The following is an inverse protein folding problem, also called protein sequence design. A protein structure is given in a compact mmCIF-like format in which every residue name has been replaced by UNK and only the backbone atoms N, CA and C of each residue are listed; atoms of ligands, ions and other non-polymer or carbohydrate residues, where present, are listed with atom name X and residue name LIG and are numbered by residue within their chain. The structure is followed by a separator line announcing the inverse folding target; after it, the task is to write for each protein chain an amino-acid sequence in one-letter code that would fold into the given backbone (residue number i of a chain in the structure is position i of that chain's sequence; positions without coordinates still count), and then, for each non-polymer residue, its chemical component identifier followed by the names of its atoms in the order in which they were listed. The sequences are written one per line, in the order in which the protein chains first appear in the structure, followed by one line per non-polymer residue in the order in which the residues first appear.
data_IF_244285977663
#
_entry.id   IF_244285977663
#
_cell.length_a   1.000
_cell.length_b   1.000
_cell.length_c   1.000
_cell.angle_alpha   90.00
_cell.angle_beta   90.00
_cell.angle_gamma   90.00
#
_symmetry.space_group_name_H-M   'P 1'
#
loop_
_entity.id
_entity.type
_entity.pdbx_description
1 polymer ?
#
# COMPACT_ATOMS: atom_id res chain seq x y z
N UNK A 1 -22.64 -43.47 15.11
CA UNK A 1 -22.56 -42.45 15.53
C UNK A 1 -20.57 -41.87 15.23
N UNK A 2 -20.94 -41.69 13.82
CA UNK A 2 -18.89 -41.30 13.77
C UNK A 2 -18.79 -39.53 14.10
N UNK A 3 -17.02 -39.52 14.86
CA UNK A 3 -17.15 -38.32 14.99
C UNK A 3 -17.21 -37.45 13.74
N UNK A 4 -17.37 -35.93 14.14
CA UNK A 4 -17.54 -35.19 13.39
C UNK A 4 -16.11 -34.24 13.31
N UNK A 5 -15.87 -34.34 12.09
CA UNK A 5 -14.49 -33.62 11.80
C UNK A 5 -14.57 -31.91 11.92
N UNK A 6 -13.27 -31.61 13.13
CA UNK A 6 -13.22 -30.19 12.72
C UNK A 6 -12.61 -29.74 11.78
N UNK A 7 -13.11 -28.14 11.41
CA UNK A 7 -12.69 -28.03 10.26
C UNK A 7 -11.26 -27.71 10.81
N UNK A 8 -10.44 -27.67 10.05
CA UNK A 8 -9.03 -27.22 10.03
C UNK A 8 -8.86 -25.53 9.37
N UNK A 9 -8.55 -24.87 10.59
CA UNK A 9 -8.35 -23.44 9.77
C UNK A 9 -6.70 -23.50 9.04
N UNK A 10 -7.14 -23.67 8.41
CA UNK A 10 -5.29 -23.44 7.33
C UNK A 10 -5.79 -21.52 7.28
N UNK A 11 -4.95 -21.21 8.17
CA UNK A 11 -4.71 -19.63 7.78
C UNK A 11 -3.38 -19.22 6.72
N UNK A 12 -4.44 -18.84 5.66
CA UNK A 12 -3.13 -18.73 4.47
C UNK A 12 -2.73 -17.40 4.53
N UNK A 13 -1.70 -17.93 5.08
CA UNK A 13 0.02 -16.79 5.28
C UNK A 13 0.37 -16.96 3.64
N UNK A 14 0.62 -14.94 3.56
CA UNK A 14 1.51 -14.85 2.41
C UNK A 14 1.63 -15.53 1.24
N UNK A 15 1.24 -16.26 0.03
CA UNK A 15 1.74 -17.49 -0.09
C UNK A 15 2.82 -17.24 -0.97
N UNK A 16 4.23 -16.28 -0.53
CA UNK A 16 5.61 -16.37 -1.59
C UNK A 16 6.07 -17.60 -1.16
N UNK A 17 5.89 -18.93 -1.73
CA UNK A 17 6.54 -19.84 -1.36
C UNK A 17 8.08 -19.72 -0.78
N UNK A 18 8.45 -19.46 0.60
CA UNK A 18 9.51 -19.87 1.01
C UNK A 18 10.02 -21.16 0.74
N UNK A 19 10.99 -21.51 -0.15
CA UNK A 19 12.01 -22.55 0.01
C UNK A 19 12.62 -23.25 1.28
N UNK A 20 11.99 -23.95 1.80
CA UNK A 20 12.59 -24.34 3.16
C UNK A 20 13.63 -25.78 2.85
N UNK A 21 14.99 -24.92 3.00
CA UNK A 21 15.92 -26.73 2.52
C UNK A 21 15.97 -27.26 3.64
N UNK A 22 15.43 -28.73 3.56
CA UNK A 22 15.48 -29.63 4.31
C UNK A 22 16.63 -30.10 4.48
N UNK A 23 17.30 -30.35 5.75
CA UNK A 23 18.44 -31.34 5.47
C UNK A 23 18.37 -31.73 7.19
N UNK A 24 18.12 -33.00 7.41
CA UNK A 24 18.14 -34.06 8.06
C UNK A 24 19.77 -34.35 8.62
N UNK A 25 20.46 -34.21 9.28
CA UNK A 25 20.65 -35.41 10.20
C UNK A 25 22.08 -34.88 10.83
N UNK A 26 22.88 -35.39 11.70
CA UNK A 26 22.45 -36.06 12.89
C UNK A 26 23.25 -35.67 14.24
N UNK A 27 22.80 -36.27 15.54
CA UNK A 27 23.54 -36.71 16.63
C UNK A 27 24.51 -35.88 17.58
N UNK A 28 23.46 -35.28 18.72
CA UNK A 28 24.18 -35.73 20.04
C UNK A 28 25.41 -35.16 20.49
N UNK A 29 25.97 -34.42 21.41
CA UNK A 29 26.47 -34.73 22.84
C UNK A 29 26.49 -33.52 23.96
N UNK A 30 26.34 -34.32 25.03
CA UNK A 30 25.98 -33.43 26.38
C UNK A 30 27.80 -33.05 26.76
N UNK A 31 27.56 -31.27 27.54
CA UNK A 31 28.17 -31.65 29.00
C UNK A 31 27.76 -30.20 29.36
N UNK A 32 27.55 -30.31 30.68
CA UNK A 32 27.61 -28.68 31.50
C UNK A 32 28.88 -28.26 31.74
N UNK A 33 28.57 -27.12 31.91
CA UNK A 33 29.14 -26.36 33.09
C UNK A 33 29.19 -24.96 33.64
N UNK A 34 28.88 -24.50 34.72
CA UNK A 34 28.43 -22.97 35.11
C UNK A 34 29.16 -22.24 35.61
N UNK A 35 29.49 -21.16 35.74
CA UNK A 35 30.59 -20.25 36.30
C UNK A 35 30.66 -18.79 35.42
N UNK A 36 31.33 -17.94 35.62
CA UNK A 36 30.42 -16.46 36.69
C UNK A 36 31.13 -15.13 36.54
N UNK A 37 30.38 -14.29 37.11
CA UNK A 37 30.89 -12.75 37.32
C UNK A 37 32.11 -12.62 36.75
N UNK A 38 32.31 -11.17 36.47
CA UNK A 38 33.49 -10.00 37.12
C UNK A 38 33.12 -9.01 35.77
N UNK A 39 32.92 -7.89 35.88
CA UNK A 39 33.52 -6.78 36.32
C UNK A 39 34.83 -5.88 35.86
N UNK A 40 34.46 -4.40 35.51
CA UNK A 40 35.37 -3.40 35.49
C UNK A 40 35.18 -2.44 34.71
N UNK A 41 34.39 -1.36 34.96
CA UNK A 41 34.77 -0.30 35.17
C UNK A 41 35.30 1.11 33.68
N UNK A 42 34.68 1.84 33.80
CA UNK A 42 34.80 3.39 33.60
C UNK A 42 36.12 3.44 33.10
N UNK A 43 35.60 4.73 31.24
CA UNK A 43 36.63 5.90 32.00
C UNK A 43 35.91 6.89 31.68
N UNK A 44 36.06 8.20 32.02
CA UNK A 44 35.30 9.72 31.90
C UNK A 44 36.40 10.08 31.25
N UNK A 45 35.27 11.11 29.76
CA UNK A 45 35.96 12.41 30.00
C UNK A 45 35.24 13.34 29.13
N UNK A 46 34.62 14.41 30.22
CA UNK A 46 33.69 15.49 29.71
C UNK A 46 34.66 16.26 28.66
N UNK A 47 34.15 17.35 28.23
CA UNK A 47 34.24 18.54 28.01
C UNK A 47 32.71 19.13 27.29
N UNK A 48 32.40 20.43 27.79
CA UNK A 48 31.34 21.33 27.47
C UNK A 48 31.74 22.34 27.13
N UNK A 49 30.68 23.15 25.99
CA UNK A 49 30.74 24.70 26.23
C UNK A 49 29.58 24.97 25.08
N UNK A 50 28.52 25.80 25.48
CA UNK A 50 27.45 26.62 25.37
C UNK A 50 28.19 27.52 24.36
N UNK A 51 27.42 28.32 23.16
CA UNK A 51 26.65 29.58 23.22
C UNK A 51 25.88 29.75 22.01
N UNK A 52 24.40 30.49 21.85
CA UNK A 52 23.72 31.67 21.07
C UNK A 52 23.71 32.72 21.56
N UNK A 53 22.65 33.58 21.55
CA UNK A 53 22.29 34.00 19.99
C UNK A 53 22.38 34.88 19.56
N UNK A 54 22.21 35.62 18.07
CA UNK A 54 21.18 36.60 17.90
C UNK A 54 20.86 37.32 17.03
N UNK A 55 19.54 38.45 16.91
CA UNK A 55 18.51 38.43 16.15
C UNK A 55 18.92 39.74 14.82
N UNK A 56 17.52 39.35 14.24
CA UNK A 56 17.28 40.31 12.67
C UNK A 56 17.84 41.79 12.99
N UNK A 57 17.25 42.92 11.64
CA UNK A 57 16.91 42.19 10.42
C UNK A 57 16.67 43.71 9.36
N UNK A 58 15.69 43.21 8.60
CA UNK A 58 15.42 44.13 7.37
C UNK A 58 15.51 44.90 6.40
N UNK A 59 14.06 44.88 5.09
CA UNK A 59 13.67 45.87 4.42
C UNK A 59 14.52 45.96 3.12
N UNK A 60 13.15 46.11 2.12
CA UNK A 60 13.79 47.06 0.92
C UNK A 60 13.82 46.22 -0.72
N UNK A 61 12.89 46.12 -1.27
CA UNK A 61 12.31 46.87 -2.03
C UNK A 61 12.90 47.28 -3.66
N UNK A 62 11.88 47.10 -4.86
CA UNK A 62 12.45 47.83 -6.44
C UNK A 62 12.65 46.52 -7.13
N UNK A 63 11.62 46.34 -8.13
CA UNK A 63 11.73 46.02 -9.51
C UNK A 63 12.15 47.67 -10.43
N UNK A 64 12.67 47.92 -11.62
CA UNK A 64 11.60 48.17 -12.52
C UNK A 64 11.70 47.00 -13.59
N UNK A 65 10.89 47.09 -14.79
CA UNK A 65 10.54 47.36 -16.14
C UNK A 65 11.79 47.27 -17.21
N UNK A 66 10.93 45.97 -18.38
CA UNK A 66 10.82 46.68 -19.63
C UNK A 66 11.94 47.09 -20.22
N UNK A 67 12.45 46.32 -21.28
CA UNK A 67 12.67 47.14 -23.09
C UNK A 67 12.18 46.02 -23.85
N UNK A 68 12.07 46.60 -24.40
CA UNK A 68 11.49 45.95 -26.09
C UNK A 68 12.61 45.58 -27.06
N UNK A 69 13.15 44.69 -27.67
CA UNK A 69 13.65 44.79 -28.92
C UNK A 69 13.31 43.51 -29.89
N UNK A 70 13.00 43.91 -31.27
CA UNK A 70 12.74 42.64 -32.48
C UNK A 70 14.45 42.61 -32.92
N UNK A 71 14.40 41.51 -33.58
CA UNK A 71 14.43 40.99 -35.19
C UNK A 71 15.37 39.60 -35.24
N UNK A 72 14.95 38.99 -36.42
CA UNK A 72 16.12 38.54 -37.16
C UNK A 72 16.23 37.11 -37.19
N UNK A 73 15.70 36.55 -38.18
CA UNK A 73 15.78 34.66 -38.37
C UNK A 73 17.50 35.02 -38.75
N UNK A 74 17.74 33.69 -38.53
CA UNK A 74 18.62 33.04 -38.68
C UNK A 74 19.20 31.88 -39.12
N UNK A 75 18.90 30.97 -40.18
CA UNK A 75 18.61 29.35 -40.43
C UNK A 75 20.16 29.23 -40.25
N UNK A 76 20.51 28.28 -38.84
CA UNK A 76 21.64 27.17 -38.76
C UNK A 76 21.25 26.02 -38.48
N UNK A 77 21.57 25.08 -39.64
CA UNK A 77 22.01 23.56 -39.49
C UNK A 77 22.84 23.20 -37.82
N UNK A 78 22.39 22.63 -36.72
CA UNK A 78 23.31 22.34 -35.87
C UNK A 78 23.19 20.62 -35.46
N UNK A 79 24.86 20.40 -35.16
CA UNK A 79 24.69 18.99 -35.63
C UNK A 79 24.11 18.19 -34.06
N UNK A 80 23.70 17.25 -34.32
CA UNK A 80 23.47 16.47 -33.36
C UNK A 80 24.80 16.21 -32.10
N UNK A 81 24.28 16.52 -31.15
CA UNK A 81 25.29 15.95 -29.82
C UNK A 81 24.84 14.69 -29.38
N UNK A 82 26.41 13.91 -29.09
CA UNK A 82 26.48 12.54 -28.45
C UNK A 82 25.69 12.33 -27.37
N UNK A 83 24.94 11.29 -27.32
CA UNK A 83 23.68 10.45 -25.88
C UNK A 83 24.90 10.34 -24.91
N UNK A 84 24.75 10.49 -23.35
CA UNK A 84 25.69 10.27 -22.70
C UNK A 84 25.12 8.93 -21.88
N UNK A 85 26.14 7.97 -21.96
CA UNK A 85 26.78 6.91 -22.01
C UNK A 85 25.80 6.41 -20.41
N UNK A 86 24.91 5.30 -20.60
CA UNK A 86 24.07 5.20 -19.84
C UNK A 86 24.86 4.40 -18.19
N UNK A 87 25.11 4.83 -16.82
CA UNK A 87 25.90 4.47 -15.96
C UNK A 87 25.34 3.04 -15.55
N UNK A 88 25.74 1.82 -14.96
CA UNK A 88 25.68 0.80 -14.71
C UNK A 88 24.62 0.84 -13.69
N UNK A 89 23.55 0.23 -13.89
CA UNK A 89 22.18 0.09 -12.71
C UNK A 89 23.24 -1.10 -11.52
N UNK A 90 23.04 -0.33 -10.38
CA UNK A 90 23.86 -0.90 -9.09
C UNK A 90 23.21 -2.38 -8.70
N UNK A 91 23.12 -3.39 -8.85
CA UNK A 91 22.90 -4.53 -8.64
C UNK A 91 22.30 -4.51 -7.10
N UNK A 92 20.97 -4.29 -6.91
CA UNK A 92 20.63 -4.68 -5.49
C UNK A 92 20.81 -6.12 -5.01
N UNK A 93 21.57 -5.69 -3.77
CA UNK A 93 21.67 -6.94 -3.30
C UNK A 93 20.27 -7.44 -2.91
N UNK A 94 20.07 -9.14 -2.95
CA UNK A 94 19.40 -9.68 -2.36
C UNK A 94 19.68 -10.38 -1.41
N UNK A 95 19.08 -10.41 0.07
CA UNK A 95 19.64 -11.66 0.72
C UNK A 95 18.63 -13.12 0.53
N UNK A 96 19.66 -14.18 1.51
CA UNK A 96 19.23 -15.39 0.30
C UNK A 96 17.83 -15.92 0.95
N UNK A 97 17.42 -14.77 2.10
CA UNK A 97 15.44 -15.18 2.13
C UNK A 97 14.76 -15.20 1.47
N UNK A 98 15.06 -14.01 0.47
CA UNK A 98 14.63 -13.11 -0.42
C UNK A 98 13.46 -13.86 -1.31
N UNK A 99 11.88 -13.69 -1.02
CA UNK A 99 11.16 -14.67 -2.47
C UNK A 99 11.87 -14.96 -3.74
N UNK A 100 11.73 -15.90 -4.24
CA UNK A 100 12.11 -16.66 -5.83
C UNK A 100 11.30 -15.67 -6.53
N UNK A 101 11.90 -15.48 -7.93
CA UNK A 101 10.84 -15.44 -8.96
C UNK A 101 9.43 -16.37 -9.30
N UNK A 102 8.27 -15.95 -9.17
CA UNK A 102 7.46 -16.98 -9.38
C UNK A 102 7.02 -18.01 -10.89
N UNK A 103 7.20 -19.15 -10.37
CA UNK A 103 7.24 -20.33 -11.47
C UNK A 103 6.38 -20.29 -12.13
N UNK A 104 4.67 -20.02 -12.26
CA UNK A 104 3.70 -20.19 -12.47
C UNK A 104 2.94 -19.88 -14.23
N UNK A 105 2.51 -19.98 -14.87
CA UNK A 105 2.64 -19.63 -16.13
C UNK A 105 1.66 -18.26 -15.91
N UNK A 106 2.26 -17.06 -16.86
CA UNK A 106 1.56 -15.74 -16.42
C UNK A 106 0.20 -15.41 -17.17
N UNK A 107 -0.73 -14.76 -16.05
CA UNK A 107 -2.16 -15.02 -15.78
C UNK A 107 -2.83 -13.40 -16.60
N UNK A 108 -4.04 -14.02 -17.12
CA UNK A 108 -4.76 -12.46 -17.61
C UNK A 108 -6.09 -12.27 -16.28
N UNK A 109 -6.90 -11.14 -16.95
CA UNK A 109 -8.07 -10.89 -16.56
C UNK A 109 -8.91 -12.31 -16.35
N UNK A 110 -9.65 -12.33 -15.46
CA UNK A 110 -10.52 -13.95 -15.15
C UNK A 110 -11.77 -13.28 -16.84
N UNK A 111 -11.62 -14.24 -17.42
CA UNK A 111 -12.90 -13.96 -18.46
C UNK A 111 -14.31 -14.08 -18.30
N UNK A 112 -14.52 -14.07 -16.99
CA UNK A 112 -16.15 -14.07 -16.73
C UNK A 112 -16.29 -12.40 -15.98
N UNK A 113 -14.96 -11.68 -15.32
CA UNK A 113 -15.23 -10.48 -15.56
C UNK A 113 -15.26 -9.19 -16.48
N UNK A 114 -16.11 -8.19 -15.90
CA UNK A 114 -15.81 -7.33 -16.91
C UNK A 114 -14.99 -6.22 -17.96
N UNK A 115 -14.63 -6.49 -18.93
CA UNK A 115 -13.80 -5.70 -19.14
C UNK A 115 -14.13 -4.06 -19.41
N UNK A 116 -15.19 -3.52 -19.82
CA UNK A 116 -16.02 -2.67 -19.61
C UNK A 116 -15.07 -1.81 -19.54
N UNK A 117 -14.67 -0.86 -20.59
CA UNK A 117 -13.60 0.27 -20.88
C UNK A 117 -14.86 2.04 -20.44
N UNK A 118 -15.95 1.70 -20.45
CA UNK A 118 -16.59 2.78 -19.84
C UNK A 118 -18.00 2.24 -18.98
N UNK A 119 -18.13 3.25 -18.02
CA UNK A 119 -19.31 2.90 -17.25
C UNK A 119 -20.64 2.51 -17.46
N UNK A 120 -21.38 1.53 -17.38
CA UNK A 120 -22.86 0.91 -18.03
C UNK A 120 -23.63 2.67 -17.33
N UNK A 121 -24.53 1.98 -18.25
CA UNK A 121 -25.51 3.46 -18.21
C UNK A 121 -26.13 3.22 -17.00
N UNK A 122 -27.00 1.86 -17.03
CA UNK A 122 -27.47 1.53 -15.85
C UNK A 122 -26.97 0.48 -14.41
N UNK A 123 -26.46 0.84 -13.38
CA UNK A 123 -25.74 -0.23 -12.26
C UNK A 123 -26.85 -0.47 -11.20
N UNK A 124 -27.11 -1.57 -10.84
CA UNK A 124 -27.83 -2.47 -9.79
C UNK A 124 -27.01 -3.28 -9.24
N UNK A 125 -26.69 -3.15 -7.43
CA UNK A 125 -25.75 -3.98 -6.95
C UNK A 125 -27.18 -4.93 -5.43
N UNK A 126 -27.17 -6.13 -5.48
CA UNK A 126 -28.48 -6.25 -4.63
C UNK A 126 -27.26 -5.59 -3.21
N UNK A 127 -28.27 -5.73 -2.57
CA UNK A 127 -27.69 -5.67 -1.04
C UNK A 127 -27.89 -6.61 -0.34
N UNK A 128 -26.82 -7.40 -0.60
CA UNK A 128 -27.11 -8.50 0.38
C UNK A 128 -26.42 -8.38 1.65
N UNK A 129 -26.99 -8.14 2.93
CA UNK A 129 -26.44 -8.45 3.93
C UNK A 129 -27.43 -8.28 5.16
N UNK A 130 -27.73 -9.24 5.53
CA UNK A 130 -28.34 -9.14 7.20
C UNK A 130 -28.66 -7.81 7.90
N UNK A 131 -29.81 -7.59 8.51
CA UNK A 131 -30.39 -6.21 9.43
C UNK A 131 -28.71 -6.42 10.50
N UNK A 132 -28.80 -4.68 10.10
CA UNK A 132 -27.97 -4.53 10.72
C UNK A 132 -25.87 -4.38 10.58
N UNK A 133 -26.11 -4.84 9.64
CA UNK A 133 -24.31 -4.75 8.70
C UNK A 133 -23.68 -3.90 8.09
N UNK A 134 -22.47 -3.75 7.74
CA UNK A 134 -21.96 -2.23 7.49
C UNK A 134 -21.87 -2.72 5.57
N UNK A 135 -21.87 -1.93 4.88
CA UNK A 135 -21.23 -2.10 3.39
C UNK A 135 -19.70 -0.73 3.96
N UNK A 136 -18.70 -1.16 3.22
CA UNK A 136 -17.74 -0.31 2.90
C UNK A 136 -17.51 -0.61 1.44
N UNK A 137 -16.88 0.47 0.52
CA UNK A 137 -16.85 0.45 -0.35
C UNK A 137 -15.56 1.40 -0.84
N UNK A 138 -14.76 0.75 -1.53
CA UNK A 138 -13.44 1.62 -1.84
C UNK A 138 -13.08 1.99 -3.03
N UNK A 139 -12.59 2.94 -3.30
CA UNK A 139 -12.13 3.24 -4.55
C UNK A 139 -11.62 4.22 -5.09
N UNK A 140 -9.76 3.58 -6.07
CA UNK A 140 -9.22 4.29 -6.54
C UNK A 140 -10.10 5.38 -7.38
N UNK A 141 -10.15 6.85 -7.35
CA UNK A 141 -10.88 7.09 -8.20
C UNK A 141 -10.10 8.37 -9.59
N UNK A 142 -8.90 8.43 -9.20
CA UNK A 142 -8.05 8.99 -10.00
C UNK A 142 -8.00 10.32 -9.97
N UNK A 143 -9.22 10.86 -10.00
CA UNK A 143 -9.23 12.11 -10.06
C UNK A 143 -10.50 12.59 -9.82
N UNK A 144 -11.27 13.12 -8.70
CA UNK A 144 -12.40 13.54 -8.35
C UNK A 144 -13.00 14.29 -9.71
N UNK A 145 -12.45 15.57 -10.02
CA UNK A 145 -12.60 16.02 -11.37
C UNK A 145 -13.28 15.26 -12.67
N UNK A 146 -12.05 14.68 -12.83
CA UNK A 146 -12.14 13.31 -14.32
C UNK A 146 -13.37 12.12 -13.62
N UNK A 147 -13.65 11.57 -12.52
CA UNK A 147 -14.58 10.83 -12.09
C UNK A 147 -15.67 10.82 -12.52
N UNK A 148 -15.95 11.90 -12.05
CA UNK A 148 -17.67 13.01 -12.02
C UNK A 148 -18.38 12.22 -13.34
N UNK A 149 -17.35 13.21 -14.07
CA UNK A 149 -18.19 12.97 -16.08
C UNK A 149 -18.16 11.81 -16.58
N UNK A 150 -17.36 10.65 -15.66
CA UNK A 150 -17.24 8.86 -16.14
C UNK A 150 -18.55 8.35 -15.24
N UNK A 151 -19.31 9.02 -14.79
CA UNK A 151 -20.43 8.37 -13.72
C UNK A 151 -20.25 7.97 -12.27
N UNK A 152 -19.09 8.58 -11.67
CA UNK A 152 -18.81 8.12 -9.85
C UNK A 152 -20.04 8.45 -9.38
N UNK A 153 -20.68 8.98 -9.79
CA UNK A 153 -21.80 9.89 -8.47
C UNK A 153 -22.97 8.50 -9.00
N UNK A 154 -23.19 7.80 -10.46
CA UNK A 154 -24.15 6.66 -10.83
C UNK A 154 -23.40 5.75 -9.92
N UNK A 155 -22.48 4.96 -9.93
CA UNK A 155 -21.70 3.91 -9.04
C UNK A 155 -21.98 4.17 -7.39
N UNK A 156 -21.58 5.35 -6.93
CA UNK A 156 -21.81 5.75 -5.64
C UNK A 156 -23.19 5.40 -5.16
N UNK A 157 -24.13 5.89 -5.81
CA UNK A 157 -25.49 5.68 -5.84
C UNK A 157 -26.07 4.00 -5.66
N UNK A 158 -25.76 3.53 -6.90
CA UNK A 158 -25.81 2.19 -6.87
C UNK A 158 -25.85 1.48 -6.01
N UNK A 159 -24.19 1.44 -5.71
CA UNK A 159 -23.28 0.64 -4.38
C UNK A 159 -23.88 1.08 -3.19
N UNK A 160 -24.50 2.03 -3.00
CA UNK A 160 -25.42 2.60 -1.66
C UNK A 160 -24.76 2.12 0.07
N UNK A 161 -23.22 2.28 -0.22
CA UNK A 161 -22.71 1.78 0.60
C UNK A 161 -22.52 2.66 2.16
N UNK A 162 -22.77 2.47 3.42
CA UNK A 162 -22.79 3.16 4.55
C UNK A 162 -21.21 3.70 4.60
N UNK A 163 -20.07 3.95 4.06
CA UNK A 163 -19.12 3.95 3.94
C UNK A 163 -18.11 4.10 2.79
N UNK A 164 -17.83 5.32 2.27
CA UNK A 164 -17.40 5.28 0.79
C UNK A 164 -15.92 6.18 0.91
N UNK A 165 -14.72 4.98 0.59
CA UNK A 165 -13.34 5.24 0.80
C UNK A 165 -13.19 5.56 -0.73
N UNK A 166 -12.68 7.24 -0.76
CA UNK A 166 -12.30 7.38 -2.16
C UNK A 166 -10.99 8.01 -2.08
N UNK A 167 -9.71 6.99 -3.19
CA UNK A 167 -8.51 7.69 -3.07
C UNK A 167 -8.27 8.51 -4.45
N UNK A 168 -6.67 8.94 -4.54
CA UNK A 168 -6.37 9.82 -5.34
C UNK A 168 -7.63 10.78 -6.07
N UNK A 169 -7.79 11.84 -5.02
CA UNK A 169 -8.67 12.50 -5.33
C UNK A 169 -8.46 13.69 -6.48
N UNK A 170 -7.06 13.86 -5.77
CA UNK A 170 -6.47 15.21 -5.92
C UNK A 170 -7.18 16.76 -5.84
N UNK A 171 -7.79 16.21 -4.74
CA UNK A 171 -8.46 17.74 -3.79
C UNK A 171 -7.58 17.56 -2.27
N UNK A 172 -6.76 18.99 -2.06
CA UNK A 172 -5.81 18.86 -0.73
C UNK A 172 -5.24 20.12 -1.16
N UNK A 173 -4.44 20.47 -0.42
CA UNK A 173 -4.02 21.31 -0.11
C UNK A 173 -2.63 21.66 -1.11
N UNK A 174 -1.95 20.30 -1.80
CA UNK A 174 -1.62 19.94 -3.01
C UNK A 174 -1.83 20.12 -3.95
N UNK A 175 -2.52 20.77 -5.17
CA UNK A 175 -3.25 20.65 -6.05
C UNK A 175 -3.04 19.58 -7.16
N UNK A 176 -3.82 18.80 -7.23
CA UNK A 176 -3.53 17.84 -8.21
C UNK A 176 -2.80 16.27 -8.18
N UNK A 177 -2.75 16.27 -6.81
CA UNK A 177 -1.66 15.57 -5.96
C UNK A 177 -2.15 14.26 -4.90
N UNK A 178 -1.99 13.27 -5.14
CA UNK A 178 -2.49 11.96 -4.38
C UNK A 178 -3.84 12.94 -3.72
N UNK A 179 -4.41 12.53 -2.55
CA UNK A 179 -6.04 13.04 -2.00
C UNK A 179 -6.74 12.03 -1.34
N UNK A 180 -7.31 11.96 -0.27
CA UNK A 180 -8.38 10.83 0.40
C UNK A 180 -9.80 11.39 0.91
N UNK A 181 -10.52 11.08 0.90
CA UNK A 181 -11.83 11.14 1.43
C UNK A 181 -12.34 9.90 1.61
N UNK A 182 -13.17 10.21 2.84
CA UNK A 182 -13.95 9.05 3.72
C UNK A 182 -15.38 10.01 4.05
N UNK A 183 -16.03 9.24 2.62
CA UNK A 183 -17.70 9.62 3.25
C UNK A 183 -18.68 8.28 3.99
N UNK A 184 -19.25 9.07 5.13
CA UNK A 184 -19.76 8.28 6.31
C UNK A 184 -21.19 8.40 6.30
N UNK A 185 -22.29 7.61 6.21
CA UNK A 185 -23.80 7.84 6.68
C UNK A 185 -23.59 7.44 8.59
N UNK A 186 -22.29 6.72 8.84
CA UNK A 186 -22.57 6.28 10.48
C UNK A 186 -21.24 7.75 10.74
N UNK A 187 -21.63 8.45 12.05
CA UNK A 187 -21.08 9.43 12.36
C UNK A 187 -19.92 8.75 13.30
N UNK A 188 -18.50 9.08 12.99
CA UNK A 188 -17.18 8.81 13.23
C UNK A 188 -17.49 9.47 15.04
N UNK A 189 -17.03 8.80 16.00
CA UNK A 189 -16.64 9.66 16.85
C UNK A 189 -15.34 9.94 16.71
N UNK A 190 -14.13 10.45 15.78
CA UNK A 190 -13.08 11.05 15.86
C UNK A 190 -12.58 10.57 14.18
N UNK A 191 -12.12 11.89 13.68
CA UNK A 191 -11.02 11.76 12.38
C UNK A 191 -10.14 12.16 13.01
N UNK A 192 -9.06 11.43 12.17
CA UNK A 192 -7.34 11.70 12.15
C UNK A 192 -6.44 11.88 10.98
N UNK A 193 -6.06 12.33 10.51
CA UNK A 193 -5.13 12.48 9.25
C UNK A 193 -4.05 12.64 9.48
N UNK A 194 -3.09 11.91 8.46
CA UNK A 194 -1.65 11.96 8.53
C UNK A 194 -1.45 10.41 9.52
N UNK A 195 -0.38 10.13 9.54
CA UNK A 195 0.23 8.47 9.96
C UNK A 195 1.30 9.16 10.80
N UNK A 196 1.42 8.98 12.51
CA UNK A 196 2.28 8.77 13.24
C UNK A 196 3.44 8.53 13.02
N UNK A 197 4.61 9.12 13.24
CA UNK A 197 6.10 8.97 12.74
C UNK A 197 6.47 9.68 11.82
N UNK A 198 5.57 10.40 10.90
CA UNK A 198 5.42 11.34 10.00
C UNK A 198 5.01 12.53 9.93
N UNK A 199 5.79 13.52 9.45
CA UNK A 199 5.02 14.87 9.66
C UNK A 199 3.67 14.81 8.59
N UNK A 200 2.50 15.67 8.92
CA UNK A 200 0.99 15.33 8.31
C UNK A 200 1.77 15.93 6.78
N UNK A 201 2.48 16.90 6.45
CA UNK A 201 3.28 17.05 4.95
C UNK A 201 3.76 15.97 4.20
N UNK A 202 4.26 15.31 4.94
CA UNK A 202 5.17 13.86 4.53
C UNK A 202 4.09 12.97 3.74
N UNK A 203 2.66 12.86 4.53
CA UNK A 203 1.87 12.07 3.93
C UNK A 203 1.49 12.54 2.95
N UNK A 204 1.32 13.50 2.65
CA UNK A 204 0.23 13.91 1.16
C UNK A 204 -0.73 13.67 1.18
N UNK A 205 -1.86 13.77 2.39
CA UNK A 205 -3.71 13.63 2.01
C UNK A 205 -3.35 12.04 1.87
N UNK A 206 -2.52 11.00 2.21
CA UNK A 206 -2.81 9.42 1.83
C UNK A 206 -3.23 8.52 2.80
N UNK A 207 -3.80 9.00 4.00
CA UNK A 207 -4.36 8.56 5.36
C UNK A 207 -5.27 9.37 5.79
N UNK A 208 -6.48 8.63 6.36
CA UNK A 208 -7.36 9.37 7.38
C UNK A 208 -7.59 7.71 7.63
N UNK A 209 -7.92 7.73 9.44
CA UNK A 209 -8.37 7.21 10.16
C UNK A 209 -9.68 7.51 10.72
N UNK A 210 -10.69 6.82 10.98
CA UNK A 210 -12.07 7.01 11.50
C UNK A 210 -11.82 6.50 12.70
N UNK A 211 -12.40 6.96 13.95
CA UNK A 211 -12.74 5.91 14.93
C UNK A 211 -14.02 6.05 15.01
N UNK A 212 -14.71 4.74 15.51
CA UNK A 212 -15.75 3.60 15.74
C UNK A 212 -15.87 4.18 17.05
N UNK A 213 -16.78 2.89 17.72
CA UNK A 213 -17.28 2.38 19.05
C UNK A 213 -16.91 1.30 19.26
N UNK A 214 -16.53 0.53 18.07
CA UNK A 214 -16.19 -0.73 17.80
C UNK A 214 -14.98 -1.18 17.24
N UNK A 215 -14.16 -0.15 16.54
CA UNK A 215 -13.26 -0.13 15.79
C UNK A 215 -12.84 1.17 15.02
N UNK A 216 -12.25 0.96 14.31
CA UNK A 216 -11.06 1.99 13.83
C UNK A 216 -11.16 1.59 12.29
N UNK A 217 -11.40 2.09 11.00
CA UNK A 217 -11.89 2.78 9.57
C UNK A 217 -10.20 3.36 9.00
N UNK A 218 -9.45 2.33 8.53
CA UNK A 218 -7.90 3.38 7.80
C UNK A 218 -8.60 3.33 6.91
N UNK A 219 -8.55 4.23 5.83
CA UNK A 219 -8.56 4.21 4.55
C UNK A 219 -7.28 4.97 3.85
N UNK A 220 -6.52 3.97 3.18
CA UNK A 220 -5.07 4.26 2.56
C UNK A 220 -5.33 4.47 1.11
N UNK A 221 -4.33 5.58 0.55
CA UNK A 221 -4.00 6.10 -0.95
C UNK A 221 -2.13 5.74 -1.04
N UNK A 222 -1.82 4.41 -0.58
CA UNK A 222 -0.13 4.32 -0.16
C UNK A 222 0.68 4.72 -0.74
N UNK A 223 1.65 5.09 -0.59
CA UNK A 223 2.90 5.72 -1.48
C UNK A 223 3.62 4.49 -2.65
N UNK A 224 4.07 5.06 -3.89
CA UNK A 224 4.19 4.40 -4.71
C UNK A 224 5.59 4.26 -4.89
N UNK A 225 6.49 2.97 -5.30
CA UNK A 225 7.69 3.39 -5.40
C UNK A 225 8.44 3.69 -6.51
N UNK A 226 7.53 4.43 -6.97
CA UNK A 226 7.84 5.52 -8.20
C UNK A 226 8.78 4.44 -9.53
N UNK A 227 8.66 5.30 -10.93
CA UNK A 227 9.28 4.49 -11.81
C UNK A 227 10.79 4.25 -11.17
N UNK A 228 11.44 3.02 -11.96
CA UNK A 228 12.89 3.14 -11.70
C UNK A 228 12.74 2.66 -10.42
N UNK A 229 12.16 2.83 -8.91
CA UNK A 229 12.26 2.48 -7.96
C UNK A 229 12.67 3.90 -7.56
N UNK A 230 12.31 5.08 -7.69
CA UNK A 230 13.05 6.10 -7.57
C UNK A 230 12.71 6.79 -5.88
N UNK A 231 11.49 5.98 -5.29
CA UNK A 231 10.76 6.53 -4.14
C UNK A 231 10.39 5.63 -2.92
N UNK A 232 11.52 4.20 -3.16
CA UNK A 232 11.82 3.21 -2.84
C UNK A 232 11.74 3.92 -1.43
N UNK A 233 12.82 4.23 -1.01
CA UNK A 233 13.29 4.95 0.59
C UNK A 233 11.58 5.47 1.20
N UNK A 234 11.39 6.34 0.88
CA UNK A 234 9.69 7.07 1.06
C UNK A 234 9.05 5.88 1.45
N UNK A 235 8.72 4.75 0.40
CA UNK A 235 7.91 3.93 0.69
C UNK A 235 7.99 2.71 1.82
N UNK A 236 9.34 2.36 2.23
CA UNK A 236 9.83 1.69 2.83
C UNK A 236 9.51 2.42 4.49
N UNK A 237 9.69 3.84 4.54
CA UNK A 237 9.65 4.87 5.88
C UNK A 237 7.94 4.50 6.19
N UNK A 238 7.58 4.41 5.27
CA UNK A 238 5.63 4.79 5.61
C UNK A 238 5.34 3.65 5.19
N UNK A 239 6.11 2.24 5.72
CA UNK A 239 5.99 1.04 5.74
C UNK A 239 6.02 0.63 7.17
N UNK A 240 6.89 0.87 7.92
CA UNK A 240 7.67 1.11 8.81
C UNK A 240 6.54 1.32 9.87
N UNK A 241 6.56 2.66 9.51
CA UNK A 241 5.74 3.70 10.19
C UNK A 241 4.45 3.41 10.51
N UNK A 242 3.93 3.05 9.13
CA UNK A 242 2.69 2.05 9.29
C UNK A 242 2.24 1.21 9.80
N UNK A 243 3.09 -0.04 9.70
CA UNK A 243 3.45 -1.24 10.78
C UNK A 243 2.95 -1.09 12.52
N UNK A 244 3.41 0.09 12.51
CA UNK A 244 3.29 0.28 13.66
C UNK A 244 1.97 0.87 14.36
N UNK A 245 1.71 1.80 13.54
CA UNK A 245 0.74 2.60 13.84
C UNK A 245 -0.78 1.83 13.54
N UNK A 246 -0.39 0.84 13.09
CA UNK A 246 -1.82 -0.09 13.01
C UNK A 246 -1.74 -1.48 14.06
N UNK A 247 -0.71 -1.56 14.47
CA UNK A 247 -0.45 -1.98 15.68
C UNK A 247 -0.91 -1.39 17.28
N UNK A 248 -0.90 0.13 16.92
CA UNK A 248 -1.31 0.78 18.29
C UNK A 248 -2.90 0.69 17.96
N UNK A 249 -3.71 0.93 17.03
CA UNK A 249 -4.65 0.96 16.84
C UNK A 249 -5.41 -0.68 17.41
N UNK A 250 -4.97 -1.47 16.53
CA UNK A 250 -5.33 -2.57 16.93
C UNK A 250 -5.09 -3.59 18.38
N UNK A 251 -4.28 -2.61 19.17
CA UNK A 251 -4.17 -3.28 20.29
C UNK A 251 -5.34 -2.20 21.25
N UNK A 252 -6.26 -1.41 20.66
CA UNK A 252 -7.35 -0.82 21.49
C UNK A 252 -8.48 -1.06 20.57
N UNK A 253 -8.98 -1.33 19.27
CA UNK A 253 -9.96 -1.88 18.99
C UNK A 253 -9.82 -2.30 17.54
N UNK A 254 -10.44 -3.33 16.85
CA UNK A 254 -10.43 -3.76 15.62
C UNK A 254 -10.51 -2.77 14.82
N UNK A 255 -9.13 -2.97 13.43
CA UNK A 255 -9.15 -2.67 12.53
C UNK A 255 -9.72 -2.79 11.55
N UNK A 256 -10.30 -1.77 10.57
CA UNK A 256 -10.82 -2.13 9.41
C UNK A 256 -9.85 -1.40 8.30
N UNK A 257 -8.64 -2.25 7.86
CA UNK A 257 -7.90 -0.63 6.72
C UNK A 257 -8.27 -1.29 5.13
N UNK A 258 -8.68 -0.36 4.66
CA UNK A 258 -8.95 -0.60 3.11
C UNK A 258 -8.32 0.52 2.05
N UNK A 259 -8.65 0.70 1.11
CA UNK A 259 -7.93 1.69 0.26
C UNK A 259 -6.79 1.05 -1.15
N UNK A 260 -6.08 1.87 -1.96
CA UNK A 260 -5.14 1.63 -2.63
C UNK A 260 -3.95 1.24 -2.15
N UNK A 261 -3.23 0.32 -2.12
CA UNK A 261 -2.37 -0.38 -1.11
C UNK A 261 -0.72 -0.01 -2.06
N UNK A 262 -0.92 0.28 -3.19
CA UNK A 262 0.19 0.13 -4.35
C UNK A 262 1.25 -1.22 -4.02
N UNK A 263 0.58 -2.37 -4.20
CA UNK A 263 1.38 -3.40 -3.46
C UNK A 263 0.84 -4.49 -3.72
N UNK A 264 1.66 -5.43 -5.10
CA UNK A 264 0.75 -6.90 -5.18
C UNK A 264 1.11 -7.84 -4.02
N UNK A 265 0.03 -8.72 -3.76
CA UNK A 265 0.50 -9.51 -2.50
C UNK A 265 0.73 -11.07 -2.99
N UNK A 266 0.30 -11.18 -3.83
CA UNK A 266 0.15 -12.81 -4.53
C UNK A 266 0.83 -12.82 -6.13
N UNK A 267 1.48 -13.67 -6.30
CA UNK A 267 1.69 -13.57 -8.00
C UNK A 267 0.57 -13.78 -8.73
N UNK A 268 -0.73 -14.17 -8.05
CA UNK A 268 -1.98 -14.43 -8.61
C UNK A 268 -2.85 -12.88 -9.06
N UNK A 269 -2.26 -12.09 -7.90
CA UNK A 269 -3.06 -10.46 -8.34
C UNK A 269 -2.18 -9.75 -8.98
N UNK A 270 -1.22 -9.95 -9.72
CA UNK A 270 -0.77 -9.34 -11.02
C UNK A 270 -0.87 -10.23 -12.66
N UNK A 271 -1.03 -9.58 -13.74
CA UNK A 271 -1.20 -9.93 -15.21
C UNK A 271 0.46 -10.34 -15.13
N UNK A 272 0.88 -11.34 -15.99
CA UNK A 272 2.30 -11.35 -16.32
C UNK A 272 3.15 -11.18 -15.13
N UNK A 273 3.28 -11.70 -13.68
CA UNK A 273 3.71 -11.37 -12.62
C UNK A 273 5.08 -11.61 -12.84
N UNK A 274 5.47 -12.83 -13.26
CA UNK A 274 6.86 -13.47 -13.75
C UNK A 274 7.86 -12.41 -14.35
N UNK A 275 7.13 -11.60 -15.78
CA UNK A 275 7.99 -10.87 -16.21
C UNK A 275 8.27 -9.58 -15.62
N UNK A 276 7.77 -9.43 -14.55
CA UNK A 276 7.60 -8.23 -13.21
C UNK A 276 8.30 -8.13 -12.36
N UNK A 277 8.45 -9.35 -11.69
CA UNK A 277 9.06 -9.43 -10.67
C UNK A 277 10.70 -8.45 -10.54
N UNK A 278 10.55 -7.92 -9.27
CA UNK A 278 11.76 -6.79 -8.82
C UNK A 278 12.48 -5.93 -10.22
N UNK A 279 11.29 -5.43 -10.88
CA UNK A 279 11.29 -4.69 -11.99
C UNK A 279 10.30 -3.40 -11.97
N UNK A 280 8.92 -3.76 -11.43
CA UNK A 280 7.82 -3.12 -11.09
C UNK A 280 7.98 -2.45 -9.94
N UNK A 281 6.86 -1.62 -10.00
CA UNK A 281 7.16 -0.58 -8.18
C UNK A 281 6.01 -0.97 -7.27
N UNK A 282 4.92 -1.91 -7.92
CA UNK A 282 4.21 -2.65 -6.96
C UNK A 282 4.71 -4.44 -7.28
N UNK A 283 5.64 -4.20 -7.44
CA UNK A 283 5.81 -6.21 -7.24
C UNK A 283 7.66 -6.31 -7.28
N UNK A 284 7.99 -6.50 -6.30
CA UNK A 284 9.45 -6.32 -5.57
C UNK A 284 9.51 -7.70 -4.14
N UNK A 285 10.46 -8.16 -4.06
CA UNK A 285 10.53 -8.93 -3.16
C UNK A 285 10.35 -8.14 -1.74
N UNK A 286 11.57 -6.87 -1.63
CA UNK A 286 11.64 -6.15 -0.60
C UNK A 286 10.04 -5.71 -0.06
N UNK A 287 9.03 -5.10 -0.74
CA UNK A 287 8.12 -4.97 -0.34
C UNK A 287 7.15 -5.83 -0.40
N UNK A 288 7.09 -6.90 -0.78
CA UNK A 288 6.21 -8.12 -0.31
C UNK A 288 6.31 -8.76 0.18
N UNK A 289 7.68 -8.71 0.87
CA UNK A 289 7.79 -9.41 2.31
C UNK A 289 7.74 -7.92 3.11
N UNK A 290 7.67 -6.59 3.35
CA UNK A 290 7.44 -5.64 4.71
C UNK A 290 5.56 -6.04 4.36
N UNK A 291 4.99 -6.39 3.19
CA UNK A 291 3.59 -6.13 3.42
C UNK A 291 2.94 -7.75 4.35
N UNK A 292 4.37 -8.90 3.72
CA UNK A 292 3.71 -9.89 4.74
C UNK A 292 3.74 -9.93 5.84
N UNK A 293 4.97 -9.16 6.56
CA UNK A 293 5.39 -8.82 7.72
C UNK A 293 3.99 -8.35 8.22
N UNK A 294 3.91 -7.52 7.99
CA UNK A 294 2.62 -6.56 8.35
C UNK A 294 1.63 -7.41 8.82
N UNK A 295 1.30 -8.31 7.74
CA UNK A 295 -0.08 -8.96 7.91
C UNK A 295 0.04 -10.03 8.44
N UNK A 296 1.30 -10.71 9.17
CA UNK A 296 1.65 -11.32 9.63
C UNK A 296 1.56 -10.96 11.59
N UNK A 297 1.58 -9.65 11.76
CA UNK A 297 1.64 -8.76 12.44
C UNK A 297 2.68 -8.90 13.65
N UNK A 298 4.11 -8.37 12.80
CA UNK A 298 5.27 -8.83 13.58
C UNK A 298 5.86 -7.46 14.10
N UNK A 299 4.93 -6.30 14.03
CA UNK A 299 5.44 -5.10 14.03
C UNK A 299 6.48 -4.54 16.01
N UNK A 300 5.17 -5.51 16.32
CA UNK A 300 5.47 -5.42 17.69
C UNK A 300 6.06 -6.63 18.66
N UNK A 301 6.09 -6.66 19.70
CA UNK A 301 5.85 -8.37 20.06
C UNK A 301 4.42 -8.82 20.52
N UNK A 302 3.58 -7.69 20.66
CA UNK A 302 2.17 -8.27 20.86
C UNK A 302 1.44 -7.22 19.62
N UNK A 303 2.02 -7.45 18.68
CA UNK A 303 1.26 -6.85 17.20
C UNK A 303 0.47 -8.53 17.11
N UNK A 304 -0.90 -8.49 15.98
CA UNK A 304 -1.66 -9.28 15.93
C UNK A 304 -1.61 -9.79 14.47
N UNK A 305 -2.02 -10.56 13.65
CA UNK A 305 -1.90 -10.63 12.72
C UNK A 305 -3.14 -10.25 11.95
N UNK A 306 -3.07 -9.29 10.37
CA UNK A 306 -4.21 -9.24 10.02
C UNK A 306 -4.61 -9.98 8.80
N UNK A 307 -5.61 -10.17 8.38
CA UNK A 307 -6.38 -11.00 7.04
C UNK A 307 -6.94 -10.16 6.45
N UNK A 308 -6.41 -10.42 4.81
CA UNK A 308 -6.85 -9.85 3.91
C UNK A 308 -7.62 -10.89 3.39
N UNK A 309 -9.25 -10.05 3.45
CA UNK A 309 -10.67 -10.41 3.47
C UNK A 309 -10.69 -11.62 1.90
N UNK A 310 -10.59 -10.67 1.26
CA UNK A 310 -11.12 -11.21 -0.07
C UNK A 310 -9.87 -12.09 -0.84
N UNK A 311 -8.92 -12.67 -0.46
CA UNK A 311 -7.85 -13.27 -0.87
C UNK A 311 -8.73 -14.48 0.24
N UNK A 312 -9.11 -14.38 1.63
CA UNK A 312 -8.79 -15.49 2.68
C UNK A 312 -10.39 -16.04 1.72
N UNK A 313 -11.67 -15.35 1.42
CA UNK A 313 -12.93 -15.65 0.85
C UNK A 313 -12.42 -16.76 -0.83
N UNK A 314 -11.42 -15.82 -1.58
CA UNK A 314 -11.12 -16.47 -2.63
C UNK A 314 -9.85 -17.00 -2.67
N UNK A 315 -8.94 -18.08 -1.69
CA UNK A 315 -8.17 -18.34 -1.82
C UNK A 315 -6.99 -18.88 -3.33
N UNK A 316 -7.94 -19.49 -4.19
CA UNK A 316 -7.06 -19.54 -5.72
C UNK A 316 -7.74 -18.93 -6.59
N UNK A 317 -8.34 -18.00 -6.48
CA UNK A 317 -9.01 -16.96 -7.18
C UNK A 317 -7.83 -16.18 -8.03
N UNK A 318 -7.66 -16.34 -9.89
CA UNK A 318 -6.66 -15.67 -10.39
C UNK A 318 -7.00 -14.86 -11.45
N UNK A 319 -6.76 -13.15 -11.87
CA UNK A 319 -7.17 -12.81 -12.71
C UNK A 319 -8.19 -11.60 -12.47
N UNK A 320 -8.62 -11.63 -10.41
CA UNK A 320 -9.43 -10.59 -10.68
C UNK A 320 -8.32 -9.53 -10.06
N UNK A 321 -8.72 -8.09 -10.92
CA UNK A 321 -7.77 -6.98 -10.60
C UNK A 321 -8.87 -5.71 -10.41
N UNK A 322 -8.17 -4.75 -9.63
CA UNK A 322 -8.90 -3.72 -9.77
C UNK A 322 -8.10 -2.97 -10.11
N UNK A 323 -6.69 -2.66 -10.89
CA UNK A 323 -6.24 -2.00 -11.44
C UNK A 323 -5.88 -2.05 -13.00
N UNK A 324 -6.12 -1.04 -14.13
CA UNK A 324 -5.81 -1.03 -14.95
C UNK A 324 -4.78 -0.34 -15.59
N UNK A 325 -3.92 -0.60 -16.68
CA UNK A 325 -2.98 0.36 -16.73
C UNK A 325 -3.87 0.92 -18.16
N UNK A 326 -3.69 2.83 -18.64
CA UNK A 326 -4.50 3.16 -19.50
C UNK A 326 -3.65 2.74 -21.08
N UNK A 327 -2.40 3.31 -20.51
CA UNK A 327 -1.13 2.65 -22.15
C UNK A 327 -1.51 1.13 -22.03
N UNK A 328 -1.49 0.86 -23.62
CA UNK A 328 -1.47 -0.27 -23.97
C UNK A 328 -2.95 -1.04 -23.86
N UNK A 329 -4.02 -0.17 -23.24
CA UNK A 329 -5.53 -0.55 -23.65
C UNK A 329 -5.47 -2.04 -22.27
N UNK A 330 -4.94 -1.91 -21.00
CA UNK A 330 -4.56 -3.13 -20.65
C UNK A 330 -6.05 -4.06 -20.05
N UNK A 331 -7.25 -2.71 -19.58
CA UNK A 331 -8.46 -3.25 -19.56
C UNK A 331 -9.06 -4.19 -20.47
N UNK A 332 -9.26 -3.60 -21.56
CA UNK A 332 -9.77 -4.23 -22.43
C UNK A 332 -9.04 -5.96 -23.10
N UNK A 333 -7.75 -6.13 -22.52
CA UNK A 333 -6.52 -6.53 -22.85
C UNK A 333 -6.55 -8.02 -21.51
N UNK A 334 -7.35 -7.75 -20.72
CA UNK A 334 -6.83 -8.12 -19.47
C UNK A 334 -5.92 -7.86 -18.50
N UNK A 335 -5.06 -7.03 -18.86
CA UNK A 335 -3.40 -6.75 -18.09
C UNK A 335 -3.89 -6.37 -16.55
N UNK A 336 -3.97 -6.65 -16.01
CA UNK A 336 -4.42 -5.59 -14.37
C UNK A 336 -3.13 -6.22 -13.21
N UNK A 337 -3.68 -5.33 -12.37
CA UNK A 337 -2.95 -5.39 -11.00
C UNK A 337 -4.24 -5.42 -10.01
N UNK A 338 -4.14 -6.28 -8.77
CA UNK A 338 -4.84 -6.22 -7.93
C UNK A 338 -4.01 -5.33 -6.98
N UNK A 339 -4.95 -3.80 -6.44
CA UNK A 339 -3.88 -3.26 -6.06
C UNK A 339 -4.77 -2.75 -4.18
N UNK A 340 -6.22 -2.70 -4.41
CA UNK A 340 -6.97 -2.07 -3.85
C UNK A 340 -7.78 -3.46 -2.95
N UNK A 341 -7.71 -3.48 -1.41
CA UNK A 341 -8.02 -4.88 -0.69
C UNK A 341 -8.74 -4.06 0.23
N UNK A 342 -9.15 -4.84 1.35
CA UNK A 342 -9.94 -5.07 2.38
C UNK A 342 -8.86 -6.02 3.25
N UNK A 343 -8.20 -5.35 4.87
CA UNK A 343 -7.51 -5.89 5.53
C UNK A 343 -8.34 -5.65 7.31
N UNK A 344 -8.20 -6.85 7.67
CA UNK A 344 -9.44 -6.47 8.97
C UNK A 344 -7.91 -7.10 9.89
N UNK A 345 -8.21 -6.75 10.92
CA UNK A 345 -7.87 -7.37 12.28
C UNK A 345 -8.48 -8.76 12.72
N UNK A 346 -7.74 -10.00 12.50
CA UNK A 346 -7.90 -11.38 12.43
C UNK A 346 -9.22 -11.74 13.44
N UNK A 347 -9.19 -11.05 14.61
CA UNK A 347 -10.06 -11.40 15.31
C UNK A 347 -11.89 -10.61 14.97
N UNK A 348 -11.67 -9.71 13.99
CA UNK A 348 -13.19 -9.62 13.05
C UNK A 348 -13.42 -10.20 11.52
N UNK A 349 -12.21 -10.46 11.14
CA UNK A 349 -12.24 -10.98 9.60
C UNK A 349 -13.58 -12.06 9.98
N UNK A 350 -13.75 -12.79 10.56
CA UNK A 350 -14.85 -13.91 10.20
C UNK A 350 -16.28 -13.11 10.25
N UNK A 351 -15.99 -11.62 11.04
CA UNK A 351 -17.12 -10.94 10.46
C UNK A 351 -17.67 -10.60 9.13
N UNK A 352 -16.55 -10.44 8.66
CA UNK A 352 -16.98 -10.29 7.26
C UNK A 352 -17.96 -11.43 6.43
N UNK A 353 -19.24 -10.72 5.65
CA UNK A 353 -20.10 -11.39 5.24
C UNK A 353 -19.71 -12.18 4.10
N UNK A 354 -19.10 -10.63 3.09
CA UNK A 354 -18.59 -11.11 1.49
C UNK A 354 -17.53 -9.56 1.26
N UNK A 355 -16.76 -9.93 0.25
CA UNK A 355 -15.57 -9.42 -0.21
C UNK A 355 -15.98 -9.98 -1.84
N UNK A 356 -16.21 -8.18 -2.84
CA UNK A 356 -16.22 -8.05 -4.13
C UNK A 356 -14.89 -6.89 -5.00
N UNK A 357 -15.22 -7.29 -6.15
CA UNK A 357 -14.27 -6.58 -7.23
C UNK A 357 -15.28 -6.20 -8.00
#
# INVERSE_FOLDING_TARGET
MAPAATPTTTTLRCALSRVASASASASASASASASASSSSAAKTKRKATDTAPSAAPNKGSSEPSIHSDVNADANGTAAAAPTPAKKPRKKLVLDSDSPSAPKSPDTTADPSLPNNTQMPASLSYDRPSASGSVRITSWNITSLKSSKSKGMMRYIQAEDANIVVLSETKVNDQKGYAGLAILSKIKPLKAVYGLPGLNHHDTKGRIVTLKFENSFLVGTYAVNAGEGLKTMATKQAWNAAFALYLAELDAQKPVIWCGDLNIVQDQRDLAAASKKWNKSPGYTAIKCDAHCELLQGTATPTSQPLVDVWRQKHPDAIGHYTFYGWRGFCRSKGIGWHLDSFILSERIASKALECKI
#
